data_IF_901001887791
#
_entry.id   IF_901001887791
#
_cell.length_a   1.000
_cell.length_b   1.000
_cell.length_c   1.000
_cell.angle_alpha   90.00
_cell.angle_beta   90.00
_cell.angle_gamma   90.00
#
_symmetry.space_group_name_H-M   'P 1'
#
loop_
_entity.id
_entity.type
_entity.pdbx_description
1 polymer ?
#
# COMPACT_ATOMS: atom_id res chain seq x y z
N UNK A 1 -13.54 29.32 -16.24
CA UNK A 1 -14.33 29.41 -17.30
C UNK A 1 -14.13 28.16 -18.44
N UNK A 2 -14.87 27.22 -18.36
CA UNK A 2 -14.49 25.85 -19.53
C UNK A 2 -14.66 26.38 -20.82
N UNK A 3 -14.05 25.78 -21.76
CA UNK A 3 -14.31 26.21 -22.96
C UNK A 3 -14.84 24.67 -23.36
N UNK A 4 -16.23 24.56 -24.17
CA UNK A 4 -16.84 23.46 -24.55
C UNK A 4 -16.68 23.95 -25.28
N UNK A 5 -15.91 23.06 -26.48
CA UNK A 5 -15.72 22.98 -27.99
C UNK A 5 -16.82 21.55 -28.42
N UNK A 6 -17.44 22.50 -29.30
CA UNK A 6 -18.70 21.84 -29.89
C UNK A 6 -18.09 21.44 -31.30
N UNK A 7 -18.06 19.93 -31.52
CA UNK A 7 -17.61 19.44 -32.62
C UNK A 7 -18.58 18.89 -32.98
N UNK A 8 -19.35 19.59 -34.58
CA UNK A 8 -20.39 19.28 -35.15
C UNK A 8 -20.03 18.13 -35.92
N UNK A 9 -20.28 16.52 -35.67
CA UNK A 9 -20.43 15.47 -36.52
C UNK A 9 -21.29 15.77 -37.53
N UNK A 10 -20.74 15.44 -39.07
CA UNK A 10 -21.62 15.02 -40.14
C UNK A 10 -21.20 13.83 -40.31
N UNK A 11 -22.39 12.62 -40.30
CA UNK A 11 -22.07 11.03 -40.35
C UNK A 11 -21.89 11.18 -41.68
N UNK A 12 -20.03 10.86 -42.34
CA UNK A 12 -19.41 10.78 -43.51
C UNK A 12 -19.72 9.14 -43.53
N UNK A 13 -20.82 8.25 -44.51
CA UNK A 13 -20.63 6.66 -43.98
C UNK A 13 -19.57 6.37 -44.99
N UNK A 14 -18.49 6.32 -44.56
CA UNK A 14 -17.48 5.37 -45.05
C UNK A 14 -16.77 4.86 -43.99
N UNK A 15 -16.57 3.46 -44.16
CA UNK A 15 -16.32 2.44 -42.44
C UNK A 15 -14.19 2.37 -42.31
N UNK A 16 -14.01 3.60 -42.73
CA UNK A 16 -12.59 3.70 -42.01
C UNK A 16 -12.46 4.14 -40.86
N UNK A 17 -11.41 3.58 -39.78
CA UNK A 17 -11.08 3.77 -38.77
C UNK A 17 -11.08 5.50 -38.63
N UNK A 18 -11.67 6.53 -37.58
CA UNK A 18 -11.00 8.01 -37.90
C UNK A 18 -9.88 7.86 -36.28
N UNK A 19 -8.59 8.10 -36.82
CA UNK A 19 -7.57 8.13 -36.19
C UNK A 19 -7.67 9.72 -35.03
N UNK A 20 -7.74 10.03 -33.96
CA UNK A 20 -7.34 11.25 -33.55
C UNK A 20 -6.08 11.28 -33.42
N UNK A 21 -5.27 12.10 -33.02
CA UNK A 21 -3.41 12.15 -32.42
C UNK A 21 -3.96 12.15 -30.81
N UNK A 22 -3.17 12.66 -30.07
CA UNK A 22 -3.27 12.85 -28.41
C UNK A 22 -3.68 13.80 -28.78
N UNK A 23 -3.57 15.25 -29.35
CA UNK A 23 -3.61 16.26 -28.86
C UNK A 23 -1.68 17.07 -28.24
N UNK A 24 -1.63 18.62 -28.23
CA UNK A 24 -0.89 19.37 -28.07
C UNK A 24 -1.93 20.10 -27.00
N UNK A 25 -1.24 19.96 -25.27
CA UNK A 25 -1.76 20.78 -24.63
C UNK A 25 -0.45 21.69 -23.96
N UNK A 26 -0.34 23.00 -24.44
CA UNK A 26 0.49 24.00 -24.23
C UNK A 26 -0.14 24.66 -23.03
N UNK A 27 1.32 25.01 -22.23
CA UNK A 27 0.87 25.71 -20.83
C UNK A 27 1.92 27.21 -20.98
N UNK A 28 0.95 28.00 -21.07
CA UNK A 28 1.48 29.31 -20.30
C UNK A 28 1.85 29.87 -19.17
N UNK A 29 3.06 29.80 -19.37
CA UNK A 29 4.17 29.65 -17.61
C UNK A 29 3.97 31.52 -17.40
N UNK A 30 3.68 31.67 -16.19
CA UNK A 30 4.00 32.72 -15.24
C UNK A 30 5.04 33.17 -14.92
N UNK A 31 6.09 34.19 -14.91
CA UNK A 31 7.22 34.43 -14.60
C UNK A 31 7.90 33.73 -12.80
N UNK A 32 6.50 33.31 -11.75
CA UNK A 32 6.84 33.38 -10.53
C UNK A 32 6.79 31.61 -10.29
N UNK A 33 7.79 31.06 -10.72
CA UNK A 33 7.98 29.49 -10.30
C UNK A 33 8.22 29.31 -9.28
N UNK A 34 7.32 29.10 -8.21
CA UNK A 34 7.46 28.19 -6.86
C UNK A 34 8.05 26.83 -6.87
N UNK A 35 8.95 26.40 -5.70
CA UNK A 35 9.20 25.25 -5.89
C UNK A 35 8.34 24.22 -4.52
N UNK A 36 8.60 23.04 -5.23
CA UNK A 36 7.41 22.16 -4.16
C UNK A 36 8.24 21.74 -2.79
N UNK A 37 7.02 21.78 -1.75
CA UNK A 37 7.76 21.00 -0.90
C UNK A 37 7.02 19.57 -0.69
N UNK A 38 8.20 18.96 -0.60
CA UNK A 38 8.09 17.00 -0.51
C UNK A 38 7.88 16.74 1.20
N UNK A 39 6.84 15.35 1.27
CA UNK A 39 6.58 14.77 2.69
C UNK A 39 6.53 13.21 2.22
N UNK A 40 7.02 12.56 2.70
CA UNK A 40 6.66 11.30 3.10
C UNK A 40 5.40 10.84 4.45
N UNK A 41 4.28 10.63 4.11
CA UNK A 41 3.82 9.84 5.19
C UNK A 41 3.96 8.31 5.25
N UNK A 42 3.89 8.37 6.58
CA UNK A 42 4.16 6.58 7.11
C UNK A 42 2.82 5.75 7.01
N UNK A 43 3.03 4.37 6.11
CA UNK A 43 1.71 3.57 6.68
C UNK A 43 1.08 3.46 7.69
N UNK A 44 -0.46 3.44 7.51
CA UNK A 44 -0.78 2.99 8.90
C UNK A 44 -0.83 2.09 9.31
N UNK A 45 -0.64 1.79 10.77
CA UNK A 45 -0.48 0.86 11.58
C UNK A 45 -2.06 -0.12 11.04
N UNK A 46 -3.14 0.34 11.06
CA UNK A 46 -4.17 -0.59 10.58
C UNK A 46 -3.89 -1.48 9.52
N UNK A 47 -3.82 -0.66 8.74
CA UNK A 47 -3.19 -1.53 7.17
C UNK A 47 -2.31 -2.36 7.01
N UNK A 48 -1.34 -2.45 7.80
CA UNK A 48 -0.32 -3.35 8.25
C UNK A 48 -0.89 -4.66 9.12
N UNK A 49 -1.67 -4.03 10.33
CA UNK A 49 -2.18 -5.23 10.90
C UNK A 49 -3.12 -6.16 10.02
N UNK A 50 -4.15 -5.28 9.90
CA UNK A 50 -5.63 -5.90 8.70
C UNK A 50 -5.19 -6.78 7.53
N UNK A 51 -3.99 -6.16 6.29
CA UNK A 51 -3.62 -6.36 5.30
C UNK A 51 -2.28 -6.95 4.76
N UNK A 52 -1.67 -7.03 5.77
CA UNK A 52 -0.22 -7.62 5.79
C UNK A 52 0.86 -6.58 4.98
N UNK A 53 -0.06 -5.32 4.51
CA UNK A 53 1.17 -4.76 3.60
C UNK A 53 1.06 -2.70 4.00
N UNK A 54 1.82 -2.59 3.32
CA UNK A 54 2.44 -0.97 3.79
C UNK A 54 2.26 -0.20 2.56
N UNK A 55 1.52 0.74 2.49
CA UNK A 55 1.14 2.03 1.62
C UNK A 55 2.27 3.24 2.51
N UNK A 56 3.18 3.49 1.65
CA UNK A 56 4.04 4.70 2.02
C UNK A 56 3.14 5.75 1.06
N UNK A 57 3.68 7.15 1.31
CA UNK A 57 2.50 8.52 0.77
C UNK A 57 3.65 9.23 0.66
N UNK A 58 4.05 10.07 -0.43
CA UNK A 58 4.68 11.12 -0.95
C UNK A 58 3.60 12.37 -1.50
N UNK A 59 3.59 13.10 -0.54
CA UNK A 59 3.06 14.27 -0.68
C UNK A 59 4.07 15.51 -1.15
N UNK A 60 3.49 16.13 -2.47
CA UNK A 60 4.02 16.88 -3.22
C UNK A 60 2.62 18.45 -3.05
N UNK A 61 3.18 19.51 -2.60
CA UNK A 61 2.45 20.77 -2.71
C UNK A 61 3.29 21.96 -2.79
N UNK A 62 2.81 22.95 -2.99
CA UNK A 62 2.82 24.09 -2.75
C UNK A 62 3.72 24.79 -4.48
N UNK A 63 3.55 24.00 -5.67
CA UNK A 63 4.37 24.00 -6.79
C UNK A 63 4.08 25.21 -7.62
N UNK A 64 5.05 25.54 -8.43
CA UNK A 64 4.20 26.01 -9.79
C UNK A 64 5.48 26.61 -10.87
N UNK A 65 5.31 25.57 -12.13
CA UNK A 65 4.20 25.01 -12.68
C UNK A 65 3.76 23.75 -12.63
N UNK A 66 2.60 23.10 -13.10
CA UNK A 66 1.90 22.02 -13.29
C UNK A 66 3.44 20.53 -13.66
N UNK A 67 4.50 21.28 -14.27
CA UNK A 67 5.37 20.25 -14.74
C UNK A 67 6.26 19.47 -13.60
N UNK A 68 6.01 18.31 -13.39
CA UNK A 68 6.47 17.26 -12.23
C UNK A 68 6.40 16.07 -12.19
N UNK A 69 7.88 15.04 -12.43
CA UNK A 69 8.13 13.79 -12.14
C UNK A 69 8.14 13.74 -11.15
N UNK A 70 7.63 12.21 -10.15
CA UNK A 70 7.72 11.88 -9.55
C UNK A 70 7.91 10.15 -9.32
N UNK A 71 9.25 9.29 -9.11
CA UNK A 71 9.45 8.36 -8.73
C UNK A 71 9.89 7.82 -7.19
N UNK A 72 10.31 6.38 -7.12
CA UNK A 72 10.05 6.48 -6.18
C UNK A 72 11.91 5.48 -6.25
N UNK A 73 12.62 4.96 -5.12
CA UNK A 73 13.50 4.29 -5.00
C UNK A 73 13.76 3.61 -3.32
N UNK A 74 13.97 2.26 -3.78
CA UNK A 74 14.41 1.15 -2.30
C UNK A 74 15.42 0.92 -2.44
N UNK A 75 16.09 1.41 -1.28
CA UNK A 75 17.70 0.78 -1.12
C UNK A 75 17.99 1.80 -2.30
N UNK A 76 18.04 2.35 -2.65
CA UNK A 76 18.71 3.00 -4.00
C UNK A 76 18.65 2.80 -5.67
N UNK A 77 17.39 1.66 -5.51
CA UNK A 77 16.95 0.93 -7.06
C UNK A 77 16.10 1.51 -6.80
N UNK A 78 15.37 1.65 -8.36
CA UNK A 78 14.41 2.39 -8.71
C UNK A 78 13.17 1.36 -8.72
N UNK A 79 11.98 2.16 -8.33
CA UNK A 79 10.57 1.01 -7.89
C UNK A 79 9.92 1.57 -8.53
N UNK A 80 8.90 1.17 -9.83
CA UNK A 80 7.71 0.92 -10.14
C UNK A 80 6.60 0.00 -10.32
N UNK A 81 6.66 -1.16 -9.64
CA UNK A 81 5.91 -1.85 -9.19
C UNK A 81 5.07 -1.49 -8.03
N UNK A 82 4.00 -1.45 -8.03
CA UNK A 82 3.01 -0.85 -7.24
C UNK A 82 3.27 0.56 -6.96
N UNK A 83 3.63 1.21 -7.71
CA UNK A 83 3.95 2.33 -7.92
C UNK A 83 2.19 2.99 -8.03
N UNK A 84 1.72 3.78 -7.46
CA UNK A 84 0.09 4.58 -8.06
C UNK A 84 0.75 6.42 -7.56
N UNK A 85 1.33 7.10 -8.93
CA UNK A 85 0.53 8.87 -8.95
C UNK A 85 -0.39 8.80 -9.53
N UNK A 86 -0.80 10.50 -8.61
CA UNK A 86 -2.21 11.02 -9.17
C UNK A 86 -1.78 11.37 -10.29
N UNK A 87 -2.95 11.27 -11.50
CA UNK A 87 -3.16 11.19 -12.77
C UNK A 87 -3.15 12.77 -12.86
N UNK A 88 -3.79 13.88 -12.15
CA UNK A 88 -4.09 15.37 -12.35
C UNK A 88 -3.44 16.08 -10.79
N UNK A 89 -2.37 17.07 -10.91
CA UNK A 89 -2.21 17.97 -9.86
C UNK A 89 -3.00 18.85 -9.65
N UNK A 90 -3.69 19.39 -8.32
CA UNK A 90 -4.90 19.92 -7.55
C UNK A 90 -4.40 21.40 -7.63
N UNK A 91 -4.98 22.31 -8.08
CA UNK A 91 -4.50 23.72 -8.15
C UNK A 91 -5.13 24.22 -6.98
N UNK A 92 -4.60 25.01 -5.89
CA UNK A 92 -5.00 25.72 -4.88
C UNK A 92 -5.93 26.44 -5.01
N UNK A 93 -6.04 28.02 -4.39
CA UNK A 93 -6.52 28.93 -4.53
C UNK A 93 -5.91 30.06 -4.38
N UNK A 94 -4.83 29.67 -4.12
CA UNK A 94 -3.66 30.81 -4.17
C UNK A 94 -2.71 30.56 -5.89
N UNK A 95 -3.15 29.50 -6.59
CA UNK A 95 -2.47 29.13 -8.10
C UNK A 95 -1.98 27.77 -7.92
N UNK A 96 -0.96 27.57 -6.54
CA UNK A 96 -0.17 26.42 -6.45
C UNK A 96 -0.90 25.21 -6.51
N UNK A 97 -0.39 24.47 -7.04
CA UNK A 97 -0.21 22.30 -7.24
C UNK A 97 0.04 21.83 -6.40
N UNK A 98 -0.48 20.72 -6.30
CA UNK A 98 -0.52 19.45 -5.15
C UNK A 98 -0.47 18.10 -5.95
N UNK A 99 0.51 17.35 -5.98
CA UNK A 99 0.04 15.73 -6.24
C UNK A 99 0.64 14.60 -5.35
N UNK A 100 0.04 13.94 -4.98
CA UNK A 100 0.64 12.40 -4.29
C UNK A 100 0.81 11.14 -4.90
N UNK A 101 1.94 11.04 -4.99
CA UNK A 101 2.19 9.29 -5.15
C UNK A 101 2.35 8.18 -3.90
N UNK A 102 1.97 6.74 -4.16
CA UNK A 102 1.51 6.20 -3.47
C UNK A 102 2.44 5.33 -3.83
N UNK A 103 3.43 4.27 -2.74
CA UNK A 103 3.99 3.52 -2.81
C UNK A 103 3.60 1.74 -1.74
N UNK A 104 3.30 0.84 -2.52
CA UNK A 104 2.83 0.00 -1.75
C UNK A 104 4.06 -1.32 -1.53
N UNK A 105 4.05 -1.88 -0.23
CA UNK A 105 5.32 -2.56 -0.28
C UNK A 105 4.31 -3.72 0.69
N UNK A 106 5.41 -4.72 0.43
CA UNK A 106 5.00 -5.97 1.92
C UNK A 106 5.14 -5.07 3.55
N UNK A 107 4.47 -5.87 4.19
CA UNK A 107 5.02 -5.09 5.46
C UNK A 107 6.59 -5.71 5.92
N UNK A 108 6.93 -6.90 6.08
CA UNK A 108 8.03 -6.95 5.86
C UNK A 108 9.02 -6.28 5.42
N UNK A 109 9.09 -5.95 4.27
CA UNK A 109 9.95 -4.71 3.56
C UNK A 109 9.81 -3.61 4.71
N UNK A 110 8.54 -3.11 4.96
CA UNK A 110 8.69 -2.17 5.77
C UNK A 110 9.30 -2.07 7.01
N UNK A 111 9.27 -3.32 7.79
CA UNK A 111 10.00 -3.38 8.72
C UNK A 111 11.29 -3.95 8.78
N UNK A 112 11.81 -3.85 7.69
CA UNK A 112 13.43 -4.01 7.53
C UNK A 112 13.71 -2.67 8.03
N UNK A 113 14.91 -2.45 9.04
CA UNK A 113 15.39 -1.33 9.32
C UNK A 113 16.30 -0.88 8.45
N UNK A 114 17.34 -1.58 7.51
CA UNK A 114 18.15 -1.77 6.79
C UNK A 114 17.74 -1.03 5.09
N UNK A 115 16.46 -0.61 4.86
CA UNK A 115 15.47 -0.67 3.78
C UNK A 115 15.48 1.01 3.96
N UNK A 116 15.86 1.62 3.18
CA UNK A 116 15.49 2.97 2.78
C UNK A 116 14.24 3.37 1.80
N UNK A 117 13.17 4.17 1.87
CA UNK A 117 12.69 4.52 0.94
C UNK A 117 12.55 5.66 0.47
N UNK A 118 12.64 6.25 -0.91
CA UNK A 118 13.56 7.58 -1.38
C UNK A 118 12.12 7.93 -2.08
N UNK A 119 11.52 8.89 -2.25
CA UNK A 119 10.56 9.70 -3.08
C UNK A 119 11.81 10.65 -3.71
N UNK A 120 11.77 10.38 -5.02
CA UNK A 120 12.60 11.34 -5.99
C UNK A 120 11.44 12.40 -7.01
N UNK A 121 11.50 13.90 -6.93
CA UNK A 121 11.09 14.37 -7.42
C UNK A 121 12.04 15.27 -8.23
N UNK A 122 11.35 15.34 -9.42
CA UNK A 122 11.73 16.06 -10.37
C UNK A 122 11.16 17.10 -10.90
N UNK A 123 11.51 18.53 -10.24
CA UNK A 123 10.72 19.54 -11.08
C UNK A 123 10.99 20.28 -12.03
N UNK A 124 10.34 20.93 -12.57
CA UNK A 124 10.31 22.03 -13.73
C UNK A 124 11.60 23.09 -14.20
N UNK A 125 12.41 21.95 -15.18
CA UNK A 125 13.73 22.41 -15.44
C UNK A 125 14.57 22.50 -14.62
N UNK A 126 14.93 22.09 -12.71
CA UNK A 126 16.03 21.59 -12.34
C UNK A 126 16.87 20.63 -11.86
N UNK A 127 17.62 21.30 -12.47
CA UNK A 127 19.56 20.26 -12.49
C UNK A 127 19.46 19.22 -11.45
N UNK A 128 18.75 19.37 -10.85
CA UNK A 128 19.02 18.31 -9.38
C UNK A 128 17.92 18.12 -8.42
N UNK A 129 17.20 16.68 -8.83
CA UNK A 129 15.85 16.01 -8.08
C UNK A 129 16.19 16.31 -6.53
N UNK A 130 14.56 16.67 -6.32
CA UNK A 130 14.41 16.58 -4.75
C UNK A 130 14.40 15.33 -4.64
N UNK A 131 15.33 14.58 -3.39
CA UNK A 131 15.22 13.50 -2.42
C UNK A 131 14.80 13.48 -1.19
N UNK A 132 13.67 12.93 -0.82
CA UNK A 132 13.37 12.86 0.62
C UNK A 132 13.31 11.13 0.71
N UNK A 133 13.64 10.90 1.96
CA UNK A 133 14.08 9.60 2.52
C UNK A 133 13.36 8.71 3.68
N UNK A 134 12.90 7.73 4.07
CA UNK A 134 12.70 7.58 5.28
C UNK A 134 13.03 6.04 5.18
N UNK A 135 13.24 5.55 6.64
CA UNK A 135 13.66 4.67 6.59
C UNK A 135 12.85 3.61 7.22
N UNK A 136 12.77 1.87 7.05
CA UNK A 136 12.07 1.21 7.27
C UNK A 136 11.74 1.30 9.13
N UNK A 137 10.74 0.82 9.15
CA UNK A 137 10.76 0.80 11.23
C UNK A 137 11.08 -0.51 11.59
N UNK A 138 11.66 -1.05 12.89
CA UNK A 138 11.83 -2.32 13.49
C UNK A 138 9.98 -2.16 13.63
N UNK A 139 9.76 -3.87 13.07
CA UNK A 139 8.78 -3.93 13.18
C UNK A 139 8.62 -5.32 14.41
N UNK A 140 7.62 -5.20 15.60
CA UNK A 140 7.43 -6.43 16.26
C UNK A 140 6.70 -7.80 15.31
N UNK A 141 7.12 -8.41 15.19
CA UNK A 141 7.06 -9.50 14.05
C UNK A 141 5.64 -9.79 14.21
N UNK A 142 4.95 -9.83 13.29
CA UNK A 142 3.62 -9.73 12.64
C UNK A 142 3.30 -11.54 12.42
N UNK A 143 4.61 -11.83 11.73
CA UNK A 143 5.03 -13.13 11.66
C UNK A 143 4.80 -14.65 12.62
N UNK A 144 5.25 -13.74 13.73
CA UNK A 144 5.54 -14.97 14.54
C UNK A 144 4.19 -14.90 16.01
N UNK A 145 3.10 -14.16 16.06
CA UNK A 145 1.82 -14.01 16.08
C UNK A 145 0.61 -15.10 15.94
N UNK A 146 0.87 -15.21 14.19
CA UNK A 146 0.23 -16.38 13.26
C UNK A 146 0.68 -17.60 13.69
N UNK A 147 1.82 -18.18 13.80
CA UNK A 147 2.49 -19.32 14.11
C UNK A 147 2.02 -19.85 15.05
N UNK A 148 2.21 -19.25 16.24
CA UNK A 148 1.82 -19.38 17.91
C UNK A 148 0.63 -19.41 18.01
N UNK A 149 -0.25 -18.84 17.42
CA UNK A 149 -1.70 -19.26 17.94
C UNK A 149 -2.34 -20.64 17.35
N UNK A 150 -1.80 -20.65 16.08
CA UNK A 150 -2.35 -21.92 15.19
C UNK A 150 -2.06 -23.82 16.18
N UNK A 151 -0.43 -23.47 16.26
CA UNK A 151 -0.21 -23.96 17.48
C UNK A 151 -0.52 -24.40 18.80
N UNK A 152 -1.12 -23.60 19.76
CA UNK A 152 -1.39 -23.68 21.06
C UNK A 152 -2.86 -24.16 20.83
N UNK A 153 -3.79 -23.81 19.29
CA UNK A 153 -5.17 -24.38 19.36
C UNK A 153 -4.73 -25.73 19.25
N UNK A 154 -3.72 -26.50 18.08
CA UNK A 154 -4.16 -27.69 18.01
C UNK A 154 -3.46 -28.21 19.08
N UNK A 155 -2.34 -27.83 20.37
CA UNK A 155 -2.31 -28.48 21.06
C UNK A 155 -3.11 -28.57 22.05
N UNK A 156 -4.34 -27.34 22.35
CA UNK A 156 -4.99 -27.64 23.25
C UNK A 156 -6.35 -28.72 22.86
N UNK A 157 -6.36 -28.80 21.61
CA UNK A 157 -7.36 -29.86 20.78
C UNK A 157 -7.03 -31.43 21.29
N UNK A 158 -5.41 -31.70 21.35
CA UNK A 158 -4.80 -32.45 21.63
C UNK A 158 -5.17 -33.24 22.77
N UNK A 159 -5.23 -31.77 23.90
CA UNK A 159 -4.69 -32.33 25.29
C UNK A 159 -6.30 -32.62 25.57
N UNK A 160 -7.37 -31.98 25.08
CA UNK A 160 -8.68 -32.25 25.41
C UNK A 160 -8.74 -33.57 25.15
N UNK A 161 -8.69 -34.17 23.85
CA UNK A 161 -9.01 -35.97 23.02
C UNK A 161 -7.97 -36.56 23.97
N UNK A 162 -6.48 -36.25 24.90
CA UNK A 162 -6.32 -37.28 25.76
C UNK A 162 -7.07 -37.26 26.94
N UNK A 163 -7.59 -36.26 27.82
CA UNK A 163 -8.59 -36.11 29.09
C UNK A 163 -9.98 -36.36 28.43
N UNK A 164 -10.37 -36.57 27.24
CA UNK A 164 -12.13 -37.55 27.22
C UNK A 164 -11.22 -39.07 27.32
N UNK A 165 -10.42 -39.68 26.57
CA UNK A 165 -9.91 -40.69 26.40
C UNK A 165 -9.88 -41.48 27.89
N UNK A 166 -8.64 -40.82 29.17
CA UNK A 166 -8.24 -41.14 30.21
C UNK A 166 -9.72 -41.18 30.61
N UNK A 167 -11.03 -40.17 30.92
CA UNK A 167 -12.06 -40.20 31.40
C UNK A 167 -13.03 -41.71 30.71
N UNK A 168 -13.21 -41.91 29.68
CA UNK A 168 -13.60 -43.17 29.21
C UNK A 168 -13.28 -44.48 29.82
N UNK A 169 -11.78 -44.65 29.81
CA UNK A 169 -11.54 -45.57 30.39
C UNK A 169 -11.37 -45.81 31.64
N UNK A 170 -11.39 -44.78 32.63
CA UNK A 170 -11.78 -44.62 33.91
C UNK A 170 -13.02 -45.19 34.25
N UNK A 171 -14.17 -44.80 33.05
CA UNK A 171 -15.50 -45.61 33.32
C UNK A 171 -15.55 -46.69 33.06
N UNK A 172 -15.38 -46.91 31.82
CA UNK A 172 -15.13 -48.79 31.61
C UNK A 172 -14.49 -49.16 32.85
N UNK A 173 -13.67 -48.98 33.29
CA UNK A 173 -12.81 -49.65 34.60
C UNK A 173 -13.91 -49.80 35.90
N UNK A 174 -14.37 -48.18 36.23
CA UNK A 174 -15.54 -48.38 37.17
C UNK A 174 -16.40 -49.43 37.10
N UNK A 175 -17.36 -49.44 35.51
CA UNK A 175 -17.97 -50.23 34.88
C UNK A 175 -17.94 -52.02 35.30
N UNK A 176 -16.44 -52.15 34.97
CA UNK A 176 -16.29 -53.52 35.21
C UNK A 176 -15.74 -54.28 36.91
N UNK A 177 -15.94 -53.06 37.42
CA UNK A 177 -15.56 -53.14 38.50
C UNK A 177 -17.22 -53.25 39.55
N UNK A 178 -17.51 -52.69 38.97
CA UNK A 178 -18.96 -52.71 39.23
C UNK A 178 -19.48 -53.96 38.90
N UNK A 179 -19.67 -54.57 38.09
CA UNK A 179 -20.69 -55.84 37.81
C UNK A 179 -19.52 -57.02 37.85
N UNK A 180 -18.68 -57.14 38.73
CA UNK A 180 -17.70 -57.97 39.31
C UNK A 180 -18.22 -57.66 40.78
N UNK A 181 -18.58 -56.90 40.90
CA UNK A 181 -19.57 -56.77 42.46
C UNK A 181 -21.09 -57.48 42.45
N UNK A 182 -21.52 -57.24 41.45
CA UNK A 182 -22.59 -58.26 41.03
C UNK A 182 -23.22 -59.04 41.10
N UNK A 183 -22.35 -59.48 40.96
CA UNK A 183 -22.29 -61.24 40.88
C UNK A 183 -21.51 -62.20 41.77
N UNK A 184 -20.95 -61.53 42.80
CA UNK A 184 -20.54 -62.29 43.90
C UNK A 184 -21.70 -62.24 45.07
#
# INVERSE_FOLDING_TARGET
>A
MGVQIWFSFRPLCSGNPVFFGDGTKLFVIDKNITRPTVKILQPSKKEIKDKGRATLVCVITGFYPEHITVSWKVSGQDRTNWVKTDDTAIKDKEGKYSITSRLRVSALEWFTPKKNFTCVTTFFNESAPVEISIKGKEGCGAVVETLRSTRLTYLLFLGKSTLYGLLLTVLVWKLKLTCEKTFA
#
